data_IF_544538984698
#
_entry.id   IF_544538984698
#
_cell.length_a   1.000
_cell.length_b   1.000
_cell.length_c   1.000
_cell.angle_alpha   90.00
_cell.angle_beta   90.00
_cell.angle_gamma   90.00
#
_symmetry.space_group_name_H-M   'P 1'
#
loop_
_entity.id
_entity.type
_entity.pdbx_description
1 polymer ?
#
# COMPACT_ATOMS: atom_id res chain seq x y z
N UNK A 1 42.95 -56.46 -1.15
CA UNK A 1 42.78 -55.02 -0.37
C UNK A 1 41.95 -54.10 -1.87
N UNK A 2 42.14 -54.69 -3.07
CA UNK A 2 41.70 -53.92 -4.24
C UNK A 2 40.48 -53.90 -4.04
N UNK A 3 39.43 -54.80 -3.93
CA UNK A 3 38.16 -54.87 -4.73
C UNK A 3 37.11 -53.76 -3.48
N UNK A 4 37.88 -53.24 -2.37
CA UNK A 4 37.02 -52.45 -1.80
C UNK A 4 37.51 -51.14 -2.20
N UNK A 5 38.56 -50.68 -2.76
CA UNK A 5 39.23 -49.54 -3.34
C UNK A 5 38.51 -49.16 -4.26
N UNK A 6 38.55 -50.15 -5.36
CA UNK A 6 37.61 -49.80 -6.72
C UNK A 6 35.91 -49.51 -6.41
N UNK A 7 35.43 -50.52 -5.66
CA UNK A 7 34.08 -50.31 -5.30
C UNK A 7 34.10 -48.71 -4.51
N UNK A 8 34.91 -48.59 -3.73
CA UNK A 8 34.80 -47.37 -3.14
C UNK A 8 34.93 -45.69 -4.22
N UNK A 9 35.37 -45.91 -5.40
CA UNK A 9 36.13 -44.99 -5.92
C UNK A 9 35.52 -44.90 -7.52
N UNK A 10 34.98 -46.22 -7.96
CA UNK A 10 34.64 -46.37 -9.71
C UNK A 10 33.32 -46.72 -9.16
N UNK A 11 32.93 -47.15 -7.85
CA UNK A 11 31.78 -48.43 -8.07
C UNK A 11 30.76 -47.87 -8.45
N UNK A 12 29.96 -46.85 -7.85
CA UNK A 12 29.14 -45.99 -8.00
C UNK A 12 28.84 -45.44 -9.50
N UNK A 13 29.83 -44.57 -9.99
CA UNK A 13 29.60 -43.82 -11.61
C UNK A 13 29.79 -44.93 -12.20
N UNK A 14 30.77 -46.29 -12.39
CA UNK A 14 30.48 -47.13 -13.25
C UNK A 14 29.08 -47.92 -12.98
N UNK A 15 28.80 -47.74 -11.81
CA UNK A 15 26.75 -48.76 -11.76
C UNK A 15 26.05 -47.88 -12.83
N UNK A 16 26.20 -46.35 -12.63
CA UNK A 16 25.17 -45.49 -13.10
C UNK A 16 25.44 -45.77 -15.07
N UNK A 17 27.03 -45.25 -15.05
CA UNK A 17 27.01 -45.42 -16.32
C UNK A 17 26.91 -46.92 -17.47
N UNK A 18 26.77 -47.85 -16.30
CA UNK A 18 26.32 -49.40 -17.45
C UNK A 18 24.63 -49.14 -16.79
N UNK A 19 23.86 -48.61 -16.28
CA UNK A 19 22.70 -48.56 -15.94
C UNK A 19 22.55 -47.73 -17.19
N UNK A 20 22.79 -46.37 -17.51
CA UNK A 20 22.37 -45.35 -18.58
C UNK A 20 22.93 -45.93 -20.24
N UNK A 21 23.97 -46.79 -20.28
CA UNK A 21 24.16 -47.50 -21.33
C UNK A 21 23.23 -48.68 -21.89
N UNK A 22 22.47 -49.51 -20.52
CA UNK A 22 21.74 -50.39 -20.85
C UNK A 22 20.58 -49.77 -21.06
N UNK A 23 19.90 -48.53 -20.61
CA UNK A 23 18.63 -47.96 -21.32
C UNK A 23 18.66 -47.42 -22.56
N UNK A 24 19.80 -47.38 -23.22
CA UNK A 24 20.05 -46.65 -24.17
C UNK A 24 20.18 -47.40 -25.31
N UNK A 25 20.52 -49.22 -25.08
CA UNK A 25 20.90 -49.62 -25.52
C UNK A 25 19.38 -50.93 -26.32
N UNK A 26 18.80 -50.86 -26.98
CA UNK A 26 17.58 -51.73 -27.30
C UNK A 26 17.77 -53.15 -27.10
N UNK A 27 16.85 -53.55 -26.10
CA UNK A 27 16.38 -54.81 -26.36
C UNK A 27 16.09 -55.68 -27.14
N UNK A 28 16.81 -56.46 -27.72
CA UNK A 28 16.34 -57.50 -29.28
C UNK A 28 16.72 -58.58 -28.90
N UNK A 29 15.54 -59.34 -28.67
CA UNK A 29 15.21 -60.86 -28.30
C UNK A 29 15.48 -61.55 -30.13
N UNK A 30 16.83 -62.19 -30.31
CA UNK A 30 16.66 -62.96 -31.39
C UNK A 30 18.16 -63.97 -31.08
N UNK A 31 18.42 -64.70 -32.03
CA UNK A 31 19.35 -65.89 -31.93
C UNK A 31 20.28 -65.05 -32.67
N UNK A 32 20.63 -64.22 -33.46
CA UNK A 32 21.63 -63.13 -34.29
C UNK A 32 21.32 -62.02 -33.65
N UNK A 33 22.28 -62.18 -32.91
CA UNK A 33 22.87 -60.80 -32.36
C UNK A 33 23.88 -60.01 -33.27
N UNK A 34 23.54 -59.55 -34.56
CA UNK A 34 24.08 -58.32 -35.02
C UNK A 34 23.85 -57.21 -35.06
N UNK A 35 25.37 -56.47 -34.21
CA UNK A 35 25.42 -55.24 -33.39
C UNK A 35 25.52 -54.45 -34.68
N UNK A 36 24.00 -53.78 -34.79
CA UNK A 36 24.47 -52.67 -35.72
C UNK A 36 24.14 -51.27 -34.38
N UNK A 37 24.28 -51.27 -33.30
CA UNK A 37 24.28 -50.68 -32.49
C UNK A 37 25.31 -49.63 -33.09
N UNK A 38 24.69 -47.94 -33.78
CA UNK A 38 25.62 -47.13 -33.77
C UNK A 38 26.19 -46.64 -32.41
N UNK A 39 26.38 -47.10 -31.17
CA UNK A 39 27.15 -46.74 -30.00
C UNK A 39 27.97 -47.68 -29.79
N UNK A 40 28.92 -47.34 -30.06
CA UNK A 40 30.44 -47.98 -29.31
C UNK A 40 30.41 -47.49 -27.47
N UNK A 41 30.30 -49.23 -26.85
CA UNK A 41 29.83 -49.16 -25.51
C UNK A 41 31.14 -48.58 -24.58
N UNK A 42 32.06 -48.93 -25.01
CA UNK A 42 33.25 -48.19 -24.33
C UNK A 42 33.46 -46.87 -24.64
N UNK A 43 33.65 -46.00 -25.70
CA UNK A 43 33.16 -45.08 -26.12
C UNK A 43 31.99 -44.23 -25.09
N UNK A 44 31.07 -44.42 -25.53
CA UNK A 44 29.73 -44.11 -24.40
C UNK A 44 30.19 -44.09 -22.90
N UNK A 45 30.82 -45.25 -22.26
CA UNK A 45 31.22 -45.01 -20.76
C UNK A 45 32.20 -44.20 -20.57
N UNK A 46 33.16 -43.81 -21.53
CA UNK A 46 34.34 -43.63 -21.16
C UNK A 46 33.83 -41.71 -21.36
N UNK A 47 33.03 -41.27 -22.68
CA UNK A 47 32.35 -40.02 -22.15
C UNK A 47 31.49 -39.81 -21.25
N UNK A 48 30.90 -40.83 -20.80
CA UNK A 48 29.85 -40.96 -19.71
C UNK A 48 30.91 -39.96 -18.36
N UNK A 49 31.38 -40.98 -17.93
CA UNK A 49 32.57 -41.05 -16.77
C UNK A 49 33.37 -39.75 -16.67
N UNK A 50 33.89 -39.39 -18.02
CA UNK A 50 34.05 -37.89 -18.04
C UNK A 50 33.62 -36.30 -17.98
N UNK A 51 32.07 -36.49 -18.45
CA UNK A 51 31.71 -35.36 -17.78
C UNK A 51 30.23 -35.41 -16.33
N UNK A 52 30.37 -36.97 -15.85
CA UNK A 52 29.77 -37.15 -14.84
C UNK A 52 30.01 -35.64 -14.02
N UNK A 53 31.76 -35.77 -13.48
CA UNK A 53 31.97 -34.68 -12.44
C UNK A 53 31.36 -32.90 -12.80
N UNK A 54 31.35 -32.75 -14.19
CA UNK A 54 31.17 -31.66 -14.47
C UNK A 54 29.41 -31.49 -14.55
N UNK A 55 28.74 -32.68 -14.76
CA UNK A 55 27.60 -32.54 -14.73
C UNK A 55 27.08 -31.98 -13.14
N UNK A 56 28.24 -32.98 -12.12
CA UNK A 56 27.62 -32.76 -10.73
C UNK A 56 28.10 -31.44 -10.32
N UNK A 57 28.94 -30.87 -10.34
CA UNK A 57 29.34 -29.35 -9.95
C UNK A 57 28.46 -28.67 -10.76
N UNK A 58 27.74 -28.53 -11.94
CA UNK A 58 27.19 -28.00 -12.45
C UNK A 58 25.38 -27.79 -11.73
N UNK A 59 25.03 -29.35 -11.32
CA UNK A 59 23.83 -29.56 -10.43
C UNK A 59 23.91 -28.90 -9.38
N UNK A 60 25.49 -28.69 -8.37
CA UNK A 60 25.70 -28.69 -7.43
C UNK A 60 25.32 -27.41 -7.53
N UNK A 61 25.99 -26.16 -8.49
CA UNK A 61 25.90 -25.14 -8.73
C UNK A 61 24.47 -24.05 -8.92
N UNK A 62 23.44 -24.80 -9.88
CA UNK A 62 21.84 -24.89 -10.34
C UNK A 62 21.12 -24.65 -8.64
N UNK A 63 21.80 -26.06 -7.67
CA UNK A 63 20.79 -26.13 -6.54
C UNK A 63 21.25 -24.73 -5.44
N UNK A 64 22.34 -24.66 -5.83
CA UNK A 64 22.42 -23.44 -4.94
C UNK A 64 22.28 -22.14 -5.22
N UNK A 65 22.26 -22.06 -6.56
CA UNK A 65 21.31 -20.42 -7.00
C UNK A 65 20.04 -20.52 -7.20
N UNK A 66 19.32 -21.86 -6.69
CA UNK A 66 17.93 -21.86 -6.84
C UNK A 66 17.82 -21.73 -5.05
N UNK A 67 18.42 -22.07 -3.92
CA UNK A 67 18.54 -21.88 -2.43
C UNK A 67 18.72 -20.36 -2.85
N UNK A 68 19.79 -19.96 -3.17
CA UNK A 68 19.48 -18.33 -2.73
C UNK A 68 18.52 -17.74 -3.61
N UNK A 69 18.52 -18.38 -4.36
CA UNK A 69 17.04 -17.21 -5.38
C UNK A 69 15.40 -17.40 -4.20
N UNK A 70 15.54 -18.57 -3.55
CA UNK A 70 14.59 -18.87 -2.40
C UNK A 70 14.45 -18.20 -1.84
N UNK A 71 15.68 -17.99 -1.02
CA UNK A 71 16.24 -17.29 0.75
C UNK A 71 15.70 -15.71 0.35
N UNK A 72 15.66 -15.25 -1.12
CA UNK A 72 15.85 -13.97 -1.40
C UNK A 72 14.36 -13.53 -1.81
N UNK A 73 13.50 -14.42 -2.17
CA UNK A 73 12.08 -14.58 -2.15
C UNK A 73 11.18 -14.70 -0.99
N UNK A 74 11.58 -15.08 -0.30
CA UNK A 74 11.26 -15.60 0.98
C UNK A 74 11.58 -14.26 1.80
N UNK A 75 12.71 -13.11 1.91
CA UNK A 75 13.19 -12.38 2.00
C UNK A 75 11.94 -11.58 1.88
N UNK A 76 11.74 -11.13 0.55
CA UNK A 76 11.12 -10.37 -0.24
C UNK A 76 9.58 -10.17 0.28
N UNK A 77 8.61 -11.84 0.26
CA UNK A 77 7.50 -11.90 0.41
C UNK A 77 6.92 -10.80 2.39
N UNK A 78 8.29 -11.72 2.98
CA UNK A 78 8.25 -11.10 4.52
C UNK A 78 8.29 -9.30 4.67
N UNK A 79 9.08 -8.82 4.11
CA UNK A 79 9.09 -7.64 3.82
C UNK A 79 7.93 -6.63 2.72
N UNK A 80 7.57 -7.21 2.21
CA UNK A 80 6.18 -7.17 1.76
C UNK A 80 5.03 -6.93 2.94
N UNK A 81 4.98 -8.58 3.49
CA UNK A 81 4.40 -8.41 4.74
C UNK A 81 4.12 -7.46 5.67
N UNK A 82 5.37 -7.19 5.82
CA UNK A 82 5.35 -6.44 6.85
C UNK A 82 5.29 -4.68 6.75
N UNK A 83 5.51 -4.42 4.99
CA UNK A 83 4.98 -3.09 4.89
C UNK A 83 3.41 -3.02 4.92
N UNK A 84 2.85 -3.99 4.35
CA UNK A 84 1.31 -3.76 4.79
C UNK A 84 0.83 -3.87 5.72
N UNK A 85 1.50 -4.56 6.71
CA UNK A 85 0.80 -4.37 8.13
C UNK A 85 1.01 -2.59 8.79
N UNK A 86 2.11 -2.17 8.47
CA UNK A 86 2.62 -0.90 8.64
C UNK A 86 1.20 0.08 8.26
N UNK A 87 1.21 0.07 6.81
CA UNK A 87 0.00 0.51 5.93
C UNK A 87 -1.26 0.62 6.62
N UNK A 88 -1.54 -0.55 7.05
CA UNK A 88 -2.90 -0.56 7.72
C UNK A 88 -3.07 -0.02 8.92
N UNK A 89 -1.96 0.06 9.87
CA UNK A 89 -1.40 0.79 10.59
C UNK A 89 -1.82 2.48 10.88
N UNK A 90 -1.03 2.67 9.96
CA UNK A 90 -0.67 4.69 9.56
C UNK A 90 -2.29 4.19 8.91
N UNK A 91 -3.21 4.19 8.06
CA UNK A 91 -4.25 4.00 7.87
C UNK A 91 -5.59 4.07 9.07
N UNK A 92 -4.99 3.42 10.31
CA UNK A 92 -5.96 3.32 11.00
C UNK A 92 -6.02 4.46 11.94
N UNK A 93 -4.58 4.59 12.15
CA UNK A 93 -4.05 6.10 13.18
C UNK A 93 -4.73 7.45 12.47
N UNK A 94 -4.43 7.27 11.10
CA UNK A 94 -4.94 8.70 10.44
C UNK A 94 -6.23 8.67 10.67
N UNK A 95 -7.17 8.19 10.32
CA UNK A 95 -8.67 7.90 9.88
C UNK A 95 -8.82 8.22 11.76
N UNK A 96 -8.13 7.52 12.77
CA UNK A 96 -8.33 8.14 14.13
C UNK A 96 -8.33 9.47 14.45
N UNK A 97 -6.98 9.53 14.05
CA UNK A 97 -6.70 11.53 14.36
C UNK A 97 -7.46 12.02 13.38
N UNK A 98 -7.68 11.89 11.91
CA UNK A 98 -9.19 13.07 11.12
C UNK A 98 -10.07 12.92 11.98
N UNK A 99 -10.63 11.86 12.50
CA UNK A 99 -11.75 11.56 13.13
C UNK A 99 -12.11 12.51 14.40
N UNK A 100 -11.34 12.63 15.27
CA UNK A 100 -10.55 13.41 16.47
C UNK A 100 -10.89 14.73 15.90
N UNK A 101 -9.84 15.45 14.61
CA UNK A 101 -9.83 16.50 14.55
C UNK A 101 -11.31 16.85 13.92
N UNK A 102 -12.22 16.35 13.06
CA UNK A 102 -13.60 16.50 12.33
C UNK A 102 -14.21 17.05 13.87
N UNK A 103 -14.33 16.02 15.04
CA UNK A 103 -14.90 16.46 16.13
C UNK A 103 -14.77 17.70 17.11
N UNK A 104 -13.52 18.15 16.98
CA UNK A 104 -13.01 20.03 17.53
C UNK A 104 -13.65 20.41 16.74
N UNK A 105 -13.48 20.72 15.49
CA UNK A 105 -13.92 21.67 14.45
C UNK A 105 -15.48 21.85 14.37
N UNK A 106 -15.82 20.89 14.91
CA UNK A 106 -17.48 21.17 15.04
C UNK A 106 -17.72 21.30 16.43
N UNK A 107 -17.07 20.89 17.69
CA UNK A 107 -17.34 21.42 18.50
C UNK A 107 -17.03 23.19 18.61
N UNK A 108 -15.71 23.54 18.37
CA UNK A 108 -15.26 25.36 17.50
C UNK A 108 -16.79 25.96 16.97
N UNK A 109 -16.95 25.04 15.87
CA UNK A 109 -17.89 25.73 15.02
C UNK A 109 -19.54 26.16 15.99
N UNK A 110 -19.85 24.69 16.50
CA UNK A 110 -20.79 25.36 17.78
C UNK A 110 -20.84 26.43 18.70
N UNK A 111 -19.50 26.52 19.05
CA UNK A 111 -19.32 27.51 19.86
C UNK A 111 -19.53 29.00 19.38
N UNK A 112 -18.63 28.94 18.07
CA UNK A 112 -18.96 30.24 17.45
C UNK A 112 -20.10 30.43 17.28
N UNK A 113 -21.05 29.96 16.77
CA UNK A 113 -22.10 30.29 16.86
C UNK A 113 -23.08 30.03 18.02
N UNK A 114 -23.24 29.84 18.65
CA UNK A 114 -23.37 29.90 20.28
C UNK A 114 -23.36 31.71 20.81
N UNK A 115 -21.81 31.65 20.05
CA UNK A 115 -21.23 32.90 20.72
C UNK A 115 -21.78 34.37 19.77
N UNK A 116 -22.33 33.93 18.85
CA UNK A 116 -22.98 34.65 17.53
C UNK A 116 -24.22 35.25 18.23
N UNK A 117 -25.34 34.12 18.30
CA UNK A 117 -26.15 34.18 18.38
C UNK A 117 -26.65 35.24 20.09
N UNK A 118 -25.63 34.58 20.78
CA UNK A 118 -25.45 35.42 22.35
C UNK A 118 -25.73 37.01 22.35
N UNK A 119 -24.40 37.05 20.99
CA UNK A 119 -24.06 38.42 21.15
C UNK A 119 -25.37 39.81 20.34
N UNK A 120 -26.08 38.80 19.55
CA UNK A 120 -27.47 38.75 18.59
C UNK A 120 -28.31 39.45 19.46
N UNK A 121 -28.45 38.48 20.68
CA UNK A 121 -29.63 38.78 21.68
C UNK A 121 -29.39 39.60 22.54
N UNK A 122 -27.68 39.98 22.97
CA UNK A 122 -27.69 41.22 23.80
C UNK A 122 -27.65 42.64 23.05
N UNK A 123 -27.00 42.92 21.82
CA UNK A 123 -27.12 43.42 21.03
C UNK A 123 -28.94 43.99 21.07
N UNK A 124 -29.91 42.99 20.97
CA UNK A 124 -31.86 43.08 20.81
C UNK A 124 -32.11 44.17 21.93
N UNK A 125 -31.66 43.19 23.14
CA UNK A 125 -31.98 43.52 24.68
C UNK A 125 -31.30 45.46 24.44
N UNK A 126 -30.24 45.33 24.46
CA UNK A 126 -29.72 46.89 24.51
C UNK A 126 -30.47 47.64 23.62
N UNK A 127 -30.81 47.73 22.40
CA UNK A 127 -31.53 48.61 21.46
C UNK A 127 -33.49 48.70 21.85
N UNK A 128 -33.45 47.34 22.57
CA UNK A 128 -34.88 47.51 23.42
C UNK A 128 -35.04 48.58 24.45
N UNK A 129 -33.61 48.83 25.69
CA UNK A 129 -33.48 49.14 26.81
C UNK A 129 -33.36 50.85 26.29
N UNK A 130 -32.55 51.19 25.07
CA UNK A 130 -32.38 52.91 24.93
C UNK A 130 -33.69 52.80 24.15
N UNK A 131 -34.70 51.87 23.28
CA UNK A 131 -36.05 52.49 23.05
C UNK A 131 -37.30 52.87 24.38
N UNK A 132 -36.78 52.12 25.24
CA UNK A 132 -37.91 52.34 26.48
C UNK A 132 -36.93 53.75 27.04
N UNK A 133 -35.72 53.92 27.50
CA UNK A 133 -35.39 55.38 28.10
C UNK A 133 -35.75 56.58 27.35
N UNK A 134 -35.71 55.89 25.95
CA UNK A 134 -36.09 57.17 24.85
C UNK A 134 -37.87 57.52 25.09
N UNK A 135 -38.33 56.55 25.09
CA UNK A 135 -39.87 56.53 25.34
C UNK A 135 -39.95 57.29 27.14
N UNK A 136 -39.15 57.06 27.79
CA UNK A 136 -39.56 57.58 29.19
C UNK A 136 -39.28 59.53 28.65
N UNK A 137 -38.25 59.52 28.12
CA UNK A 137 -37.70 61.06 27.92
C UNK A 137 -38.38 61.66 27.02
N UNK A 138 -39.66 60.90 26.60
CA UNK A 138 -40.79 61.46 25.17
C UNK A 138 -41.94 61.59 26.58
N UNK A 139 -42.08 61.27 27.15
CA UNK A 139 -43.21 61.25 28.62
C UNK A 139 -42.79 62.00 29.14
N UNK A 140 -41.65 62.28 29.47
CA UNK A 140 -41.00 63.61 30.89
C UNK A 140 -41.15 65.20 29.40
N UNK A 141 -41.09 64.55 28.28
CA UNK A 141 -41.17 66.22 27.62
C UNK A 141 -42.99 66.27 27.37
N UNK A 142 -43.61 65.25 27.35
CA UNK A 142 -44.96 65.24 27.56
C UNK A 142 -46.26 65.65 28.28
N UNK A 143 -45.46 65.64 29.78
CA UNK A 143 -46.22 65.52 31.29
C UNK A 143 -45.50 67.82 31.33
N UNK A 144 -44.43 68.33 30.57
CA UNK A 144 -44.95 69.85 31.17
C UNK A 144 -44.40 69.92 32.63
N UNK A 145 -43.05 69.93 32.59
CA UNK A 145 -42.29 70.28 33.43
C UNK A 145 -40.94 71.20 32.65
N UNK A 146 -40.81 72.22 32.01
CA UNK A 146 -39.71 72.79 31.35
C UNK A 146 -39.39 73.30 32.61
N UNK A 147 -38.22 72.99 33.25
CA UNK A 147 -37.14 73.93 33.96
C UNK A 147 -35.80 74.38 32.50
N UNK A 148 -35.69 75.09 31.99
CA UNK A 148 -34.47 75.76 31.51
C UNK A 148 -33.66 76.62 32.33
N UNK A 149 -32.48 75.89 32.36
CA UNK A 149 -31.38 76.33 33.01
C UNK A 149 -29.94 75.85 32.12
N UNK A 150 -29.59 76.82 31.00
CA UNK A 150 -27.85 76.63 31.23
C UNK A 150 -27.71 76.20 29.89
N UNK A 151 -27.40 77.14 28.47
CA UNK A 151 -26.61 76.65 27.49
C UNK A 151 -25.46 77.06 28.13
N UNK A 152 -23.96 76.24 27.60
CA UNK A 152 -22.79 76.81 27.49
C UNK A 152 -22.55 76.05 26.15
N UNK A 153 -21.89 76.55 25.34
CA UNK A 153 -20.66 75.98 24.35
C UNK A 153 -19.57 76.62 24.68
N UNK A 154 -18.18 76.13 24.57
CA UNK A 154 -17.44 76.03 23.96
C UNK A 154 -16.65 74.91 23.45
N UNK A 155 -16.28 75.24 22.02
CA UNK A 155 -15.07 75.04 20.74
C UNK A 155 -13.94 75.42 21.14
N UNK A 156 -12.73 74.03 21.05
CA UNK A 156 -11.56 74.29 21.12
C UNK A 156 -10.89 73.54 20.31
N UNK A 157 -10.24 74.08 18.84
CA UNK A 157 -9.77 73.36 17.96
C UNK A 157 -7.97 73.80 18.85
N UNK A 158 -6.92 72.43 18.82
CA UNK A 158 -5.71 72.23 17.79
C UNK A 158 -4.79 71.24 17.46
N UNK A 159 -3.97 71.31 16.66
CA UNK A 159 -4.08 70.22 15.78
C UNK A 159 -2.35 69.95 16.33
N UNK A 160 -1.66 68.76 15.71
CA UNK A 160 -0.07 68.51 15.54
C UNK A 160 0.12 67.38 15.85
N UNK A 161 1.36 66.74 15.25
CA UNK A 161 1.92 66.38 13.81
C UNK A 161 1.86 64.86 13.84
N UNK A 162 2.49 64.40 12.76
CA UNK A 162 3.79 63.81 12.13
C UNK A 162 4.26 62.31 12.24
N UNK A 163 3.99 61.32 11.52
CA UNK A 163 5.16 60.12 11.44
C UNK A 163 4.32 59.06 10.11
N UNK A 164 5.07 59.87 9.24
CA UNK A 164 5.40 59.01 8.20
C UNK A 164 6.28 57.67 8.28
N UNK A 165 5.74 56.79 7.68
CA UNK A 165 6.77 55.65 6.79
C UNK A 165 5.89 54.99 5.97
N UNK A 166 6.37 55.07 4.88
CA UNK A 166 6.55 54.40 3.74
C UNK A 166 6.20 52.94 3.57
N UNK A 167 5.25 52.52 2.64
CA UNK A 167 6.12 51.82 1.58
C UNK A 167 5.27 50.75 0.69
N UNK A 168 5.52 51.37 -0.55
CA UNK A 168 5.08 50.76 -1.83
C UNK A 168 5.41 49.24 -2.01
N UNK A 169 4.65 48.49 -2.90
CA UNK A 169 3.32 48.85 -4.42
C UNK A 169 2.91 47.73 -4.73
N UNK A 170 2.11 48.30 -5.98
CA UNK A 170 2.66 47.48 -7.21
C UNK A 170 2.62 45.80 -7.26
N UNK A 171 1.08 45.42 -7.92
CA UNK A 171 -0.18 45.82 -9.05
C UNK A 171 -0.65 44.60 -9.43
N UNK A 172 -1.67 44.53 -10.23
CA UNK A 172 -2.61 43.36 -11.10
C UNK A 172 -1.46 43.32 -12.26
N UNK A 173 -2.37 41.97 -12.83
CA UNK A 173 -1.87 41.09 -14.49
C UNK A 173 -0.85 40.74 -13.92
N UNK A 174 -0.76 39.23 -14.46
CA UNK A 174 -1.43 38.61 -15.79
C UNK A 174 -0.59 37.48 -16.15
N UNK A 175 -1.37 36.57 -17.12
CA UNK A 175 -1.19 35.95 -18.13
C UNK A 175 -0.79 34.45 -17.70
N UNK A 176 -1.24 33.51 -18.39
CA UNK A 176 -0.80 32.23 -18.83
C UNK A 176 0.50 31.49 -19.02
N UNK A 177 0.94 30.30 -18.86
CA UNK A 177 1.88 29.59 -19.01
C UNK A 177 1.78 27.69 -18.56
N UNK A 178 1.38 27.42 -19.36
CA UNK A 178 0.78 25.95 -19.71
C UNK A 178 2.62 25.29 -19.13
N UNK A 179 1.63 23.67 -18.47
CA UNK A 179 2.88 22.51 -18.18
C UNK A 179 1.92 21.25 -18.02
N UNK A 180 1.53 20.66 -19.07
CA UNK A 180 1.07 19.30 -19.28
C UNK A 180 2.09 18.47 -18.82
N UNK A 181 1.63 17.82 -17.93
CA UNK A 181 1.81 16.16 -17.23
C UNK A 181 0.91 15.44 -17.64
N UNK A 182 0.57 14.51 -18.41
CA UNK A 182 0.27 13.39 -19.05
C UNK A 182 0.14 12.39 -17.92
N UNK A 183 -1.10 12.09 -17.41
CA UNK A 183 -1.17 10.63 -16.12
C UNK A 183 -2.35 9.93 -16.89
N UNK A 184 -2.29 8.99 -17.43
CA UNK A 184 -2.90 8.08 -17.87
C UNK A 184 -4.08 7.43 -17.35
N UNK A 185 -4.94 7.62 -16.87
CA UNK A 185 -6.23 7.22 -16.43
C UNK A 185 -6.70 6.08 -17.04
N UNK A 186 -6.19 4.90 -16.79
CA UNK A 186 -6.13 3.39 -17.88
C UNK A 186 -7.70 2.51 -16.79
N UNK A 187 -8.51 3.30 -16.97
CA UNK A 187 -9.81 2.18 -16.51
C UNK A 187 -9.43 0.67 -17.14
N UNK A 188 -9.12 0.14 -16.33
CA UNK A 188 -8.68 -1.48 -16.66
C UNK A 188 -9.88 -1.67 -15.66
N UNK A 189 -11.35 -1.96 -16.05
CA UNK A 189 -12.43 -2.79 -15.70
C UNK A 189 -11.98 -4.05 -14.99
N UNK A 190 -11.82 -4.20 -13.65
CA UNK A 190 -11.31 -5.58 -13.04
C UNK A 190 -12.73 -6.07 -12.70
N UNK A 191 -13.36 -6.68 -14.32
CA UNK A 191 -14.57 -7.71 -13.72
C UNK A 191 -13.96 -8.90 -13.30
N UNK A 192 -14.58 -9.36 -11.66
CA UNK A 192 -15.05 -11.03 -11.34
C UNK A 192 -14.68 -11.61 -11.95
N UNK A 193 -13.36 -12.94 -11.34
CA UNK A 193 -13.80 -13.80 -12.21
C UNK A 193 -13.46 -14.35 -10.21
N UNK A 194 -14.99 -14.57 -9.86
CA UNK A 194 -15.59 -15.04 -9.15
C UNK A 194 -15.96 -16.57 -9.40
N UNK A 195 -15.50 -17.81 -9.97
CA UNK A 195 -15.58 -19.06 -10.24
C UNK A 195 -14.52 -19.81 -9.57
N UNK A 196 -14.55 -20.24 -8.15
CA UNK A 196 -13.77 -21.66 -7.41
C UNK A 196 -15.21 -22.49 -7.39
N UNK A 197 -15.92 -23.31 -9.01
CA UNK A 197 -16.83 -23.97 -8.59
C UNK A 197 -15.97 -25.00 -7.84
N UNK A 198 -16.32 -25.59 -6.34
CA UNK A 198 -16.36 -26.50 -5.86
C UNK A 198 -16.72 -27.69 -6.76
N UNK A 199 -16.70 -28.62 -6.95
CA UNK A 199 -16.88 -29.96 -7.52
C UNK A 199 -16.05 -31.07 -6.86
N UNK A 200 -16.45 -31.36 -5.29
CA UNK A 200 -16.19 -32.98 -4.86
C UNK A 200 -17.07 -33.64 -6.05
N UNK A 201 -16.34 -34.49 -6.33
CA UNK A 201 -17.13 -36.27 -7.55
C UNK A 201 -16.54 -37.13 -6.19
N UNK A 202 -17.11 -37.01 -5.50
CA UNK A 202 -17.44 -38.54 -5.00
C UNK A 202 -17.75 -39.59 -6.15
N UNK A 203 -16.41 -40.11 -6.02
CA UNK A 203 -16.86 -41.91 -6.80
C UNK A 203 -16.47 -42.79 -5.45
N UNK A 204 -16.49 -43.07 -4.62
CA UNK A 204 -17.16 -44.37 -3.86
C UNK A 204 -17.43 -45.49 -4.89
N UNK A 205 -16.76 -46.39 -5.09
CA UNK A 205 -16.79 -48.14 -5.32
C UNK A 205 -16.13 -49.06 -5.54
N UNK A 206 -15.40 -50.02 -4.38
CA UNK A 206 -16.24 -51.23 -3.92
C UNK A 206 -14.94 -52.01 -4.19
N UNK A 207 -14.41 -52.32 -2.86
CA UNK A 207 -14.66 -54.02 -2.87
C UNK A 207 -14.19 -54.96 -3.42
N UNK A 208 -12.56 -55.59 -2.76
CA UNK A 208 -12.66 -56.96 -2.77
C UNK A 208 -10.82 -57.48 -2.68
N UNK A 209 -10.96 -57.82 -1.68
CA UNK A 209 -10.55 -58.68 -1.15
C UNK A 209 -11.35 -59.89 -0.43
N UNK A 210 -10.01 -61.21 -0.23
CA UNK A 210 -9.16 -62.05 -0.27
C UNK A 210 -9.18 -63.50 -1.20
N UNK A 211 -7.53 -64.03 -1.52
CA UNK A 211 -7.89 -64.89 -1.34
C UNK A 211 -6.06 -65.48 -0.69
N UNK A 212 -6.39 -65.98 -0.16
CA UNK A 212 -4.57 -66.79 0.45
C UNK A 212 -4.55 -68.24 -0.15
N UNK A 213 -3.37 -68.30 -0.97
CA UNK A 213 -2.85 -69.97 -0.80
C UNK A 213 -1.59 -69.51 -0.81
#
# INVERSE_FOLDING_TARGET
METTYIKSTVGDILAQGLCQLALQTPYVPGPSSSYETHIDPITFLANYLIQHDLHKTTTAQIHDRTLQTRQKLNAFKERVESEKTLRKRVDVELKGRMSILTKQIDRKREEEEAKAIASANAKVAAAEALAFAAADLSQENASGRVSTQGLHTEETSENHEDGDVNNTGQGPLGSDGDDDVNGQDSDGAFKDDANTGDQHDDQSESEDAPTDE
#
